data_IF_441733177778
#
_entry.id   IF_441733177778
#
_cell.length_a   1.000
_cell.length_b   1.000
_cell.length_c   1.000
_cell.angle_alpha   90.00
_cell.angle_beta   90.00
_cell.angle_gamma   90.00
#
_symmetry.space_group_name_H-M   'P 1'
#
loop_
_entity.id
_entity.type
_entity.pdbx_description
1 polymer ?
#
# COMPACT_ATOMS: atom_id res chain seq x y z
N UNK A 1 -25.07 -27.24 3.65
CA UNK A 1 -23.86 -26.40 3.99
C UNK A 1 -23.60 -25.52 3.43
N UNK A 2 -22.85 -24.67 4.46
CA UNK A 2 -22.23 -23.14 3.82
C UNK A 2 -23.30 -21.98 4.36
N UNK A 3 -23.78 -21.92 5.56
CA UNK A 3 -24.57 -20.82 5.70
C UNK A 3 -23.88 -19.64 6.48
N UNK A 4 -22.93 -19.84 6.64
CA UNK A 4 -21.74 -18.87 7.17
C UNK A 4 -21.11 -17.65 5.98
N UNK A 5 -21.07 -18.98 4.97
CA UNK A 5 -20.40 -18.39 3.92
C UNK A 5 -21.05 -17.25 3.43
N UNK A 6 -22.52 -17.96 2.94
CA UNK A 6 -23.64 -17.45 1.98
C UNK A 6 -23.55 -15.58 3.35
N UNK A 7 -24.12 -16.14 4.32
CA UNK A 7 -24.34 -14.90 5.25
C UNK A 7 -22.88 -13.40 5.18
N UNK A 8 -21.92 -13.96 4.62
CA UNK A 8 -20.74 -13.16 5.16
C UNK A 8 -19.80 -12.68 3.99
N UNK A 9 -20.72 -13.37 2.46
CA UNK A 9 -20.19 -13.30 1.23
C UNK A 9 -20.90 -11.49 0.79
N UNK A 10 -20.73 -10.92 1.37
CA UNK A 10 -20.75 -9.44 1.00
C UNK A 10 -19.96 -8.52 0.73
N UNK A 11 -20.05 -7.28 0.04
CA UNK A 11 -18.92 -6.36 -0.36
C UNK A 11 -18.37 -6.14 1.35
N UNK A 12 -16.98 -6.18 1.60
CA UNK A 12 -16.41 -5.75 3.11
C UNK A 12 -15.38 -4.76 2.10
N UNK A 13 -14.53 -3.89 3.33
CA UNK A 13 -13.47 -2.81 3.57
C UNK A 13 -12.18 -4.05 3.27
N UNK A 14 -11.31 -3.51 2.51
CA UNK A 14 -10.24 -4.15 2.24
C UNK A 14 -9.27 -3.59 3.62
N UNK A 15 -8.53 -4.61 4.02
CA UNK A 15 -7.60 -4.31 5.33
C UNK A 15 -6.08 -4.55 4.60
N UNK A 16 -5.59 -3.34 4.34
CA UNK A 16 -3.90 -3.52 3.82
C UNK A 16 -3.59 -2.83 4.88
N UNK A 17 -3.43 -2.34 5.87
CA UNK A 17 -3.14 -1.13 6.84
C UNK A 17 -3.66 -0.83 7.74
N UNK A 18 -2.93 -0.58 8.89
CA UNK A 18 -3.96 0.12 10.30
C UNK A 18 -3.49 1.30 10.85
N UNK A 19 -3.89 2.50 10.60
CA UNK A 19 -5.37 2.77 10.34
C UNK A 19 -5.33 2.50 8.77
N UNK A 20 -6.44 2.44 8.10
CA UNK A 20 -6.62 2.02 7.23
C UNK A 20 -6.19 3.34 6.22
N UNK A 21 -6.19 4.22 5.36
CA UNK A 21 -6.23 5.60 4.49
C UNK A 21 -6.92 6.27 4.72
N UNK A 22 -7.89 6.11 5.50
CA UNK A 22 -9.52 7.35 5.26
C UNK A 22 -9.19 7.94 6.49
N UNK A 23 -8.48 7.54 7.89
CA UNK A 23 -8.22 7.39 8.99
C UNK A 23 -6.61 8.19 8.95
N UNK A 24 -5.83 8.36 7.98
CA UNK A 24 -5.00 9.33 7.56
C UNK A 24 -4.61 10.76 8.07
N UNK A 25 -4.56 11.59 9.21
CA UNK A 25 -4.46 13.00 9.07
C UNK A 25 -3.23 13.66 8.18
N UNK A 26 -3.77 14.08 7.17
CA UNK A 26 -2.41 14.82 6.54
C UNK A 26 -1.58 16.54 7.43
N UNK A 27 -3.19 17.22 8.15
CA UNK A 27 -2.17 18.01 8.82
C UNK A 27 -1.28 17.96 9.87
N UNK A 28 -1.85 16.58 10.08
CA UNK A 28 -0.37 16.09 11.43
C UNK A 28 1.29 15.65 11.11
N UNK A 29 1.31 15.25 9.46
CA UNK A 29 2.75 14.97 8.82
C UNK A 29 3.59 16.28 9.05
N UNK A 30 4.48 15.56 9.40
CA UNK A 30 5.89 16.39 9.54
C UNK A 30 7.30 15.49 9.06
N UNK A 31 8.19 15.96 8.16
CA UNK A 31 8.99 15.32 7.85
C UNK A 31 10.37 15.29 9.50
N UNK A 32 10.40 16.12 10.32
CA UNK A 32 11.04 15.65 11.29
C UNK A 32 10.75 14.16 11.91
N UNK A 33 9.00 14.11 12.46
CA UNK A 33 8.40 13.45 13.05
C UNK A 33 8.39 11.85 12.01
N UNK A 34 8.62 12.21 10.89
CA UNK A 34 8.88 10.85 9.90
C UNK A 34 9.95 10.45 9.75
N UNK A 35 11.15 11.23 10.23
CA UNK A 35 12.93 11.14 9.91
C UNK A 35 12.92 10.39 11.42
N UNK A 36 12.38 10.81 12.26
CA UNK A 36 12.59 9.98 13.67
C UNK A 36 11.91 8.31 14.18
N UNK A 37 10.87 8.56 13.05
CA UNK A 37 10.33 7.11 13.13
C UNK A 37 10.90 6.33 12.43
N UNK A 38 11.22 6.59 11.31
CA UNK A 38 12.40 5.77 10.55
C UNK A 38 13.54 5.13 11.12
N UNK A 39 14.26 5.92 11.78
CA UNK A 39 15.62 5.90 13.05
C UNK A 39 14.80 4.63 14.18
N UNK A 40 14.03 5.30 14.79
CA UNK A 40 13.64 4.54 16.04
C UNK A 40 13.11 2.76 15.07
N UNK A 41 12.32 2.82 14.42
CA UNK A 41 12.29 1.29 13.17
C UNK A 41 12.84 0.51 13.12
N UNK A 42 14.36 1.49 12.40
CA UNK A 42 15.65 1.20 12.05
C UNK A 42 16.03 0.26 13.19
N UNK A 43 16.13 0.96 14.50
CA UNK A 43 17.19 0.62 15.59
C UNK A 43 16.37 -0.67 16.35
N UNK A 44 15.01 -0.63 16.44
CA UNK A 44 14.47 -1.51 16.70
C UNK A 44 14.71 -2.88 16.27
N UNK A 45 14.20 -3.03 14.72
CA UNK A 45 14.28 -3.97 14.23
C UNK A 45 15.48 -4.73 13.33
N UNK A 46 16.39 -3.69 13.06
CA UNK A 46 17.26 -4.20 11.79
C UNK A 46 18.26 -5.35 12.03
N UNK A 47 18.19 -5.51 13.32
CA UNK A 47 19.53 -7.18 13.71
C UNK A 47 18.39 -8.33 13.20
N UNK A 48 17.16 -8.09 13.25
CA UNK A 48 16.45 -9.35 12.33
C UNK A 48 15.73 -9.52 11.57
N UNK A 49 14.87 -8.02 10.96
CA UNK A 49 14.40 -7.70 9.81
C UNK A 49 15.27 -7.06 8.54
N UNK A 50 16.01 -6.33 8.99
CA UNK A 50 16.63 -5.50 7.88
C UNK A 50 16.13 -4.45 7.18
N UNK A 51 16.49 -4.01 6.00
CA UNK A 51 15.52 -3.25 5.71
C UNK A 51 14.61 -3.48 4.28
N UNK A 52 13.47 -3.32 4.66
CA UNK A 52 12.46 -3.56 3.15
C UNK A 52 12.52 -2.63 1.97
N UNK A 53 12.49 -2.87 0.60
CA UNK A 53 12.41 -1.58 0.13
C UNK A 53 11.27 -1.71 -1.24
N UNK A 54 10.51 -0.79 -1.19
CA UNK A 54 9.03 -0.88 -1.94
C UNK A 54 9.53 0.10 -3.23
N UNK A 55 9.59 -0.70 -4.48
CA UNK A 55 9.22 0.71 -5.44
C UNK A 55 8.56 0.29 -6.96
N UNK A 56 7.82 1.33 -7.11
CA UNK A 56 6.70 1.11 -7.62
C UNK A 56 6.76 1.53 -8.94
N UNK A 57 6.24 0.55 -9.91
CA UNK A 57 6.51 0.70 -11.20
C UNK A 57 5.36 1.03 -12.12
N UNK A 58 4.39 2.41 -12.22
CA UNK A 58 3.49 2.21 -12.62
C UNK A 58 2.70 1.80 -13.92
N UNK A 59 4.19 1.02 -14.88
CA UNK A 59 3.71 1.28 -16.45
C UNK A 59 2.80 -0.14 -16.95
N UNK A 60 2.26 0.20 -17.71
CA UNK A 60 1.29 -0.83 -18.21
C UNK A 60 1.26 -0.75 -20.20
N UNK A 61 1.65 -1.90 -20.81
CA UNK A 61 1.20 -1.39 -22.23
C UNK A 61 -0.20 -1.46 -22.68
N UNK A 62 -1.21 -2.24 -22.15
CA UNK A 62 -2.70 -2.14 -22.46
C UNK A 62 -3.83 -1.73 -21.13
N UNK A 63 -4.17 -1.41 -21.37
CA UNK A 63 -5.81 -1.68 -20.19
C UNK A 63 -6.66 -2.39 -20.07
N UNK A 64 -6.09 -3.61 -18.84
CA UNK A 64 -6.92 -4.11 -18.66
C UNK A 64 -8.02 -3.48 -17.93
N UNK A 65 -9.38 -4.00 -18.37
CA UNK A 65 -10.55 -3.23 -17.63
C UNK A 65 -11.34 -3.90 -16.36
N UNK A 66 -10.53 -4.48 -16.02
CA UNK A 66 -10.92 -5.05 -14.62
C UNK A 66 -9.94 -4.58 -13.11
N UNK A 67 -8.88 -3.63 -13.67
CA UNK A 67 -7.59 -3.35 -13.34
C UNK A 67 -7.87 -2.28 -12.27
N UNK A 68 -7.70 -1.76 -10.80
CA UNK A 68 -7.65 -0.85 -10.24
C UNK A 68 -6.63 -0.61 -9.47
N UNK A 69 -5.44 -1.14 -9.84
CA UNK A 69 -4.13 -0.61 -9.41
C UNK A 69 -3.79 0.72 -9.86
N UNK A 70 -2.75 1.16 -9.00
CA UNK A 70 -1.92 2.64 -9.40
C UNK A 70 -1.03 2.49 -10.32
N UNK A 71 -1.55 2.88 -11.59
CA UNK A 71 -0.84 2.97 -13.06
C UNK A 71 -1.30 3.54 -14.04
N UNK A 72 -0.18 3.48 -15.03
CA UNK A 72 -0.82 4.52 -16.31
C UNK A 72 -0.51 3.54 -16.95
N UNK A 73 -1.20 3.83 -18.20
CA UNK A 73 -0.97 3.31 -19.48
C UNK A 73 0.00 3.92 -20.61
N UNK A 74 0.96 3.33 -20.94
CA UNK A 74 2.47 3.80 -21.93
C UNK A 74 2.57 2.60 -22.92
N UNK A 75 2.88 2.97 -24.31
CA UNK A 75 3.71 2.38 -25.04
C UNK A 75 4.99 2.99 -25.29
N UNK A 76 5.33 3.88 -24.53
CA UNK A 76 6.35 5.23 -25.05
C UNK A 76 7.75 4.07 -24.55
N UNK A 77 8.36 3.55 -25.51
CA UNK A 77 9.89 2.77 -25.58
C UNK A 77 11.08 3.59 -25.38
N UNK A 78 10.93 5.03 -25.85
CA UNK A 78 11.96 5.97 -25.83
C UNK A 78 12.87 6.18 -24.80
N UNK A 79 14.36 6.70 -24.46
CA UNK A 79 14.79 6.72 -23.32
C UNK A 79 15.03 8.13 -23.00
#
# INVERSE_FOLDING_TARGET
>A
MCSLVQKYNVAGPRYTSYPTVPYWNSDTFSGKKWEATVLQSFTESNSGEGISLYIHLPFCESMCTFCGCHKRITKRHDV
#
